data_IF_773122362816
#
_entry.id   IF_773122362816
#
_cell.length_a   1.000
_cell.length_b   1.000
_cell.length_c   1.000
_cell.angle_alpha   90.00
_cell.angle_beta   90.00
_cell.angle_gamma   90.00
#
_symmetry.space_group_name_H-M   'P 1'
#
loop_
_entity.id
_entity.type
_entity.pdbx_description
1 polymer ?
#
# COMPACT_ATOMS: atom_id res chain seq x y z
N UNK A 1 -19.20 -8.72 -4.64
CA UNK A 1 -18.28 -8.61 -6.16
C UNK A 1 -17.89 -6.68 -6.54
N UNK A 2 -19.08 -6.21 -5.55
CA UNK A 2 -18.19 -4.59 -5.93
C UNK A 2 -16.90 -4.11 -5.41
N UNK A 3 -16.50 -4.91 -4.19
CA UNK A 3 -15.50 -4.78 -3.15
C UNK A 3 -14.50 -6.07 -4.11
N UNK A 4 -14.26 -7.50 -4.17
CA UNK A 4 -13.74 -7.84 -5.20
C UNK A 4 -12.92 -7.54 -6.48
N UNK A 5 -13.71 -6.44 -7.52
CA UNK A 5 -13.61 -5.93 -8.48
C UNK A 5 -12.41 -4.72 -8.36
N UNK A 6 -12.28 -3.75 -7.45
CA UNK A 6 -11.66 -2.92 -6.39
C UNK A 6 -10.37 -3.57 -6.12
N UNK A 7 -10.46 -4.78 -5.18
CA UNK A 7 -9.32 -5.70 -5.32
C UNK A 7 -8.63 -5.71 -6.27
N UNK A 8 -9.15 -6.13 -7.27
CA UNK A 8 -8.60 -7.31 -8.65
C UNK A 8 -7.87 -5.72 -9.60
N UNK A 9 -8.14 -4.70 -9.30
CA UNK A 9 -7.66 -4.08 -10.26
C UNK A 9 -6.43 -3.00 -9.36
N UNK A 10 -6.45 -2.70 -7.79
CA UNK A 10 -5.49 -2.63 -7.58
C UNK A 10 -3.95 -3.97 -7.97
N UNK A 11 -4.60 -5.19 -7.96
CA UNK A 11 -3.73 -6.38 -8.08
C UNK A 11 -3.31 -6.17 -9.17
N UNK A 12 -3.84 -5.78 -10.72
CA UNK A 12 -3.70 -5.69 -11.88
C UNK A 12 -2.49 -4.42 -12.05
N UNK A 13 -3.24 -3.32 -11.39
CA UNK A 13 -1.95 -1.81 -11.34
C UNK A 13 -0.31 -2.16 -10.82
N UNK A 14 -0.94 -2.96 -9.72
CA UNK A 14 0.70 -3.30 -8.97
C UNK A 14 1.22 -4.20 -9.82
N UNK A 15 1.25 -5.33 -10.40
CA UNK A 15 1.77 -5.95 -11.29
C UNK A 15 1.96 -5.28 -13.07
N UNK A 16 0.79 -4.98 -13.49
CA UNK A 16 1.68 -3.47 -14.32
C UNK A 16 3.13 -3.01 -14.32
N UNK A 17 2.81 -2.12 -13.01
CA UNK A 17 4.06 -1.46 -12.71
C UNK A 17 5.28 -2.65 -12.36
N UNK A 18 5.33 -3.90 -11.44
CA UNK A 18 6.28 -4.44 -11.31
C UNK A 18 6.90 -4.91 -12.43
N UNK A 19 5.91 -5.31 -13.73
CA UNK A 19 6.14 -6.19 -14.87
C UNK A 19 7.25 -4.92 -15.55
N UNK A 20 6.46 -3.94 -16.06
CA UNK A 20 7.44 -2.26 -16.50
C UNK A 20 8.81 -2.40 -15.88
N UNK A 21 8.69 -2.26 -14.26
CA UNK A 21 10.07 -1.86 -13.95
C UNK A 21 10.89 -3.37 -14.24
N UNK A 22 10.37 -4.62 -14.21
CA UNK A 22 11.02 -6.00 -14.38
C UNK A 22 11.71 -5.77 -16.12
N UNK A 23 10.80 -5.44 -17.00
CA UNK A 23 11.04 -5.84 -18.17
C UNK A 23 11.88 -4.78 -18.52
N UNK A 24 11.89 -3.61 -18.21
CA UNK A 24 12.82 -2.18 -18.53
C UNK A 24 14.31 -1.97 -17.73
N UNK A 25 14.41 -3.17 -16.57
CA UNK A 25 15.10 -4.00 -16.43
C UNK A 25 16.41 -4.69 -16.91
N UNK A 26 15.05 -6.24 -17.00
CA UNK A 26 15.91 -6.98 -17.82
C UNK A 26 16.45 -6.85 -19.58
N UNK A 27 16.07 -5.50 -20.33
CA UNK A 27 16.24 -5.10 -21.76
C UNK A 27 17.74 -4.80 -21.76
N UNK A 28 18.69 -4.07 -20.25
CA UNK A 28 19.63 -3.78 -19.80
C UNK A 28 20.76 -5.28 -20.26
N UNK A 29 21.89 -5.21 -20.98
CA UNK A 29 23.01 -6.31 -21.01
C UNK A 29 23.91 -6.03 -19.91
N UNK A 30 24.20 -4.67 -18.89
CA UNK A 30 24.76 -4.25 -17.87
C UNK A 30 24.57 -4.12 -16.89
N UNK A 31 23.33 -4.96 -16.58
CA UNK A 31 22.61 -4.67 -14.70
C UNK A 31 23.68 -5.33 -13.71
N UNK A 32 24.13 -4.27 -12.92
CA UNK A 32 24.87 -4.52 -11.98
C UNK A 32 23.87 -5.17 -10.79
N UNK A 33 24.71 -5.94 -9.59
CA UNK A 33 24.83 -6.49 -9.14
C UNK A 33 23.74 -5.79 -7.93
N UNK A 34 24.34 -4.08 -7.47
CA UNK A 34 23.42 -3.24 -7.13
C UNK A 34 22.15 -2.64 -7.53
N UNK A 35 21.80 -2.66 -9.00
CA UNK A 35 20.79 -2.48 -9.33
C UNK A 35 19.60 -4.18 -9.56
N UNK A 36 20.25 -5.01 -9.56
CA UNK A 36 19.33 -6.30 -8.99
C UNK A 36 19.11 -6.17 -7.39
N UNK A 37 19.91 -5.75 -6.79
CA UNK A 37 19.69 -5.62 -5.41
C UNK A 37 18.24 -4.34 -5.55
N UNK A 38 18.35 -3.28 -5.99
CA UNK A 38 17.28 -2.40 -6.04
C UNK A 38 16.19 -2.96 -6.71
N UNK A 39 16.31 -3.74 -7.42
CA UNK A 39 15.33 -4.29 -8.15
C UNK A 39 14.42 -5.58 -7.22
N UNK A 40 15.32 -6.02 -6.31
CA UNK A 40 14.97 -6.86 -5.45
C UNK A 40 14.30 -5.91 -4.19
N UNK A 41 14.58 -4.74 -3.64
CA UNK A 41 14.12 -3.78 -3.06
C UNK A 41 12.62 -2.76 -3.23
N UNK A 42 12.96 -2.77 -4.72
CA UNK A 42 11.80 -2.29 -4.98
C UNK A 42 10.27 -2.78 -4.97
N UNK A 43 10.77 -4.46 -5.51
CA UNK A 43 9.65 -5.67 -5.54
C UNK A 43 9.21 -5.56 -3.98
N UNK A 44 10.22 -5.27 -3.12
CA UNK A 44 9.40 -5.77 -1.29
C UNK A 44 8.70 -4.47 -1.12
N UNK A 45 8.71 -3.47 -1.82
CA UNK A 45 8.01 -2.15 -1.48
C UNK A 45 6.62 -2.50 -2.08
N UNK A 46 6.83 -3.25 -2.96
CA UNK A 46 5.46 -3.64 -4.16
C UNK A 46 4.60 -4.86 -3.23
N UNK A 47 5.69 -5.81 -2.26
CA UNK A 47 4.90 -6.36 -1.87
C UNK A 47 4.59 -6.15 -0.13
N UNK A 48 4.73 -4.99 0.48
CA UNK A 48 4.67 -4.33 1.18
C UNK A 48 3.49 -3.66 1.06
N UNK A 49 3.13 -2.67 0.26
CA UNK A 49 1.78 -1.91 -0.41
C UNK A 49 0.70 -3.08 -0.72
N UNK A 50 1.32 -4.22 -1.14
CA UNK A 50 0.10 -5.28 -1.39
C UNK A 50 -0.25 -6.14 -0.18
N UNK A 51 0.30 -6.46 0.78
CA UNK A 51 0.12 -6.46 2.54
C UNK A 51 -0.85 -5.66 3.10
N UNK A 52 -0.40 -4.25 2.57
CA UNK A 52 -1.06 -3.20 3.12
C UNK A 52 -2.26 -2.88 2.68
N UNK A 53 -2.58 -3.72 1.82
CA UNK A 53 -4.12 -3.44 1.09
C UNK A 53 -5.00 -4.37 1.17
N UNK A 54 -4.30 -5.65 1.29
CA UNK A 54 -5.11 -7.05 0.97
C UNK A 54 -4.99 -7.51 2.43
N UNK A 55 -4.46 -6.77 3.83
CA UNK A 55 -4.44 -7.67 4.95
C UNK A 55 -5.92 -8.02 5.59
N UNK A 56 -6.31 -6.40 5.16
CA UNK A 56 -8.04 -6.45 5.45
C UNK A 56 -9.04 -5.71 4.92
N UNK A 57 -8.43 -5.18 4.40
CA UNK A 57 -8.88 -3.46 3.81
C UNK A 57 -10.45 -4.79 2.77
N UNK A 58 -10.28 -5.27 2.07
CA UNK A 58 -11.01 -6.08 1.11
C UNK A 58 -12.13 -6.27 2.41
N UNK A 59 -12.22 -6.90 3.34
CA UNK A 59 -13.15 -7.60 4.11
C UNK A 59 -14.17 -6.80 5.02
N UNK A 60 -13.14 -5.37 5.10
CA UNK A 60 -13.88 -3.86 6.35
C UNK A 60 -14.46 -3.22 4.99
N UNK A 61 -14.39 -3.40 3.42
CA UNK A 61 -14.95 -2.88 3.06
C UNK A 61 -16.29 -3.44 2.31
N UNK A 62 -16.40 -4.85 2.00
CA UNK A 62 -17.25 -5.24 2.04
C UNK A 62 -17.76 -5.72 3.43
N UNK A 63 -18.10 -6.05 4.59
CA UNK A 63 -18.50 -5.87 5.84
C UNK A 63 -19.70 -4.31 5.60
N UNK A 64 -18.47 -3.34 5.30
CA UNK A 64 -19.03 -1.34 5.53
C UNK A 64 -20.52 -1.72 4.25
N UNK A 65 -20.21 -2.04 3.27
CA UNK A 65 -21.10 -2.12 1.84
C UNK A 65 -22.41 -3.07 2.48
N UNK A 66 -22.45 -4.35 3.16
CA UNK A 66 -23.35 -5.20 3.66
C UNK A 66 -24.36 -4.38 4.54
N UNK A 67 -23.07 -3.48 6.01
CA UNK A 67 -24.25 -3.44 6.79
C UNK A 67 -24.69 -1.49 6.24
N UNK A 68 -24.02 -1.48 5.42
CA UNK A 68 -24.62 0.24 4.65
C UNK A 68 -26.25 -0.04 4.46
N UNK A 69 -27.53 0.97 4.55
CA UNK A 69 -28.79 1.19 4.27
C UNK A 69 -28.54 1.55 2.87
N UNK A 70 -29.54 1.04 2.35
CA UNK A 70 -30.10 0.95 0.72
C UNK A 70 -29.22 2.50 0.16
N UNK A 71 -29.51 3.53 1.09
CA UNK A 71 -29.60 5.20 0.31
C UNK A 71 -28.12 5.31 0.48
N UNK A 72 -27.12 4.80 1.39
CA UNK A 72 -25.73 4.94 1.97
C UNK A 72 -24.66 3.95 1.48
N UNK A 73 -25.57 3.01 0.65
CA UNK A 73 -24.53 1.95 -0.09
C UNK A 73 -24.10 2.48 -1.00
N UNK A 74 -24.14 3.67 -2.24
CA UNK A 74 -24.62 3.90 -3.51
C UNK A 74 -23.11 5.15 -2.96
N UNK A 75 -23.06 5.66 -2.18
CA UNK A 75 -22.38 6.60 -1.39
C UNK A 75 -20.82 6.05 -0.84
N UNK A 76 -20.99 4.97 -0.01
CA UNK A 76 -20.12 4.40 0.16
C UNK A 76 -19.23 3.51 -0.61
N UNK A 77 -19.66 2.93 -2.13
CA UNK A 77 -19.36 2.14 -3.17
C UNK A 77 -18.43 3.48 -3.55
N UNK A 78 -19.01 4.28 -3.93
CA UNK A 78 -18.18 5.83 -5.18
C UNK A 78 -17.39 6.51 -4.03
N UNK A 79 -17.38 6.66 -2.87
CA UNK A 79 -16.48 7.24 -2.14
C UNK A 79 -14.96 6.11 -1.88
N UNK A 80 -14.96 5.00 -1.54
CA UNK A 80 -14.47 4.13 -1.56
C UNK A 80 -13.89 3.50 -2.26
N UNK A 81 -14.96 2.75 -3.35
CA UNK A 81 -14.71 2.18 -4.52
C UNK A 81 -14.00 3.15 -5.64
N UNK A 82 -14.45 4.46 -5.82
CA UNK A 82 -14.05 5.27 -6.63
C UNK A 82 -12.52 6.26 -6.47
N UNK A 83 -13.52 6.85 -5.32
CA UNK A 83 -12.56 8.06 -5.42
C UNK A 83 -11.26 7.90 -4.23
N UNK A 84 -10.99 7.45 -3.31
CA UNK A 84 -10.12 6.66 -2.27
C UNK A 84 -9.22 5.91 -3.00
N UNK A 85 -9.42 4.84 -4.01
CA UNK A 85 -8.78 4.07 -4.47
C UNK A 85 -7.76 4.61 -6.04
N UNK A 86 -8.48 5.93 -6.30
CA UNK A 86 -7.51 6.83 -7.61
C UNK A 86 -6.30 7.05 -7.23
N UNK A 87 -6.22 7.69 -5.68
CA UNK A 87 -5.05 8.44 -4.89
C UNK A 87 -4.28 7.29 -5.03
N UNK A 88 -4.29 5.99 -4.41
CA UNK A 88 -3.67 4.73 -4.07
C UNK A 88 -3.13 4.36 -5.24
N UNK A 89 -3.88 4.55 -6.46
CA UNK A 89 -3.53 3.74 -8.08
C UNK A 89 -2.40 5.00 -8.35
N UNK A 90 -2.77 6.20 -8.11
CA UNK A 90 -1.46 7.49 -8.56
C UNK A 90 -0.23 7.32 -7.44
N UNK A 91 -0.44 7.00 -6.06
CA UNK A 91 0.83 6.51 -5.68
C UNK A 91 1.47 5.51 -5.73
N UNK A 92 0.93 4.02 -6.35
CA UNK A 92 1.49 3.43 -7.01
C UNK A 92 3.04 3.55 -8.20
N UNK A 93 1.95 4.61 -9.07
CA UNK A 93 2.89 4.75 -10.23
C UNK A 93 3.38 5.82 -10.25
N UNK A 94 3.56 6.48 -8.87
CA UNK A 94 5.00 8.03 -8.43
C UNK A 94 5.77 6.84 -8.30
N UNK A 95 5.28 5.77 -6.97
CA UNK A 95 6.44 5.24 -6.54
C UNK A 95 7.21 3.93 -7.75
N UNK A 96 6.33 3.60 -9.12
CA UNK A 96 6.94 2.63 -10.27
C UNK A 96 7.79 3.58 -10.79
N UNK A 97 8.37 5.25 -10.84
CA UNK A 97 9.10 6.00 -11.28
C UNK A 97 10.18 6.26 -10.65
N UNK A 98 9.74 6.25 -9.26
CA UNK A 98 11.27 5.95 -8.47
C UNK A 98 12.07 4.90 -7.97
N UNK A 99 10.75 3.59 -8.47
CA UNK A 99 11.80 2.61 -8.28
C UNK A 99 12.73 1.97 -9.84
N UNK A 100 12.27 2.89 -11.05
CA UNK A 100 12.62 2.40 -12.16
C UNK A 100 14.16 3.46 -12.29
N UNK A 101 13.92 4.78 -11.74
CA UNK A 101 15.53 5.42 -11.80
C UNK A 101 16.26 4.67 -10.10
N UNK A 102 15.83 4.60 -9.25
CA UNK A 102 16.63 3.41 -8.09
C UNK A 102 17.51 2.73 -9.00
N UNK A 103 16.52 1.65 -9.52
CA UNK A 103 17.11 0.17 -10.22
C UNK A 103 18.38 0.74 -11.40
N UNK A 104 17.74 1.80 -12.08
CA UNK A 104 18.80 2.23 -13.22
C UNK A 104 19.98 2.81 -12.51
N UNK A 105 20.27 3.64 -11.36
CA UNK A 105 21.52 4.77 -10.62
C UNK A 105 20.87 4.20 -9.42
N UNK A 106 21.37 3.07 -8.92
CA UNK A 106 21.39 2.62 -7.49
C UNK A 106 22.29 3.58 -6.11
N UNK A 107 23.20 4.03 -6.54
CA UNK A 107 24.51 4.49 -6.20
C UNK A 107 23.85 6.16 -5.80
N UNK A 108 22.95 6.50 -6.70
CA UNK A 108 22.60 8.38 -7.03
C UNK A 108 21.70 8.73 -6.02
N UNK A 109 21.90 9.82 -5.03
CA UNK A 109 21.30 9.92 -4.20
C UNK A 109 20.11 10.52 -4.43
N UNK A 110 18.36 10.80 -4.06
CA UNK A 110 17.08 11.52 -5.02
C UNK A 110 17.79 13.33 -5.14
N UNK A 111 17.43 13.45 -6.12
CA UNK A 111 17.62 14.78 -6.71
C UNK A 111 16.07 15.58 -6.02
N UNK A 112 15.67 16.82 -5.74
CA UNK A 112 14.50 17.40 -4.93
C UNK A 112 13.42 17.06 -5.91
N UNK A 113 13.71 16.64 -7.24
CA UNK A 113 12.26 16.08 -7.54
C UNK A 113 11.89 15.02 -7.39
N UNK A 114 12.72 14.24 -7.23
CA UNK A 114 12.64 12.63 -6.20
C UNK A 114 12.20 12.84 -5.08
N UNK A 115 12.63 13.55 -4.28
CA UNK A 115 12.23 14.02 -2.31
C UNK A 115 10.89 14.23 -3.02
N UNK A 116 10.33 14.79 -3.53
CA UNK A 116 8.81 15.54 -3.64
C UNK A 116 8.39 14.22 -4.21
N UNK A 117 8.36 13.52 -5.25
CA UNK A 117 7.76 12.53 -5.49
C UNK A 117 7.84 11.40 -4.41
N UNK A 118 8.69 11.08 -3.67
CA UNK A 118 8.62 9.88 -2.71
C UNK A 118 7.38 10.85 -1.74
N UNK A 119 7.52 11.95 -1.24
CA UNK A 119 7.06 12.40 -0.21
C UNK A 119 5.24 12.27 -0.88
N UNK A 120 5.45 12.50 -1.83
CA UNK A 120 4.18 12.76 -2.44
C UNK A 120 3.19 11.36 -2.75
N UNK A 121 4.01 10.04 -3.19
CA UNK A 121 3.98 8.96 -3.24
C UNK A 121 3.51 8.41 -1.58
N UNK A 122 3.92 8.68 -0.61
CA UNK A 122 3.88 8.42 0.45
C UNK A 122 2.62 9.09 0.85
N UNK A 123 2.12 10.24 0.99
CA UNK A 123 0.67 10.97 1.31
C UNK A 123 -0.24 10.43 0.08
N UNK A 124 -0.22 9.77 -1.25
CA UNK A 124 -0.91 9.29 -1.72
C UNK A 124 -1.74 8.09 -1.28
N UNK A 125 -0.26 6.97 -0.93
CA UNK A 125 -0.08 5.35 -0.48
C UNK A 125 -1.09 5.83 1.00
N UNK A 126 -0.66 6.30 1.70
CA UNK A 126 -0.58 6.32 3.69
C UNK A 126 -2.01 6.86 3.27
N UNK A 127 -1.89 8.20 2.76
CA UNK A 127 -3.03 8.82 3.05
C UNK A 127 -4.47 8.74 2.55
N UNK A 128 -4.14 7.81 1.68
CA UNK A 128 -5.31 6.76 0.55
C UNK A 128 -6.02 5.88 1.96
N UNK A 129 -4.86 5.41 2.32
CA UNK A 129 -5.55 4.13 3.36
C UNK A 129 -5.77 4.84 4.90
N UNK A 130 -5.48 6.20 5.03
CA UNK A 130 -6.00 6.60 6.31
C UNK A 130 -7.32 6.94 6.04
N UNK A 131 -8.11 7.27 4.51
CA UNK A 131 -8.67 8.05 4.14
C UNK A 131 -10.39 6.95 4.22
N UNK A 132 -9.63 5.75 3.52
CA UNK A 132 -10.24 4.58 4.05
C UNK A 132 -11.01 4.33 5.37
N UNK A 133 -9.56 3.84 5.99
CA UNK A 133 -9.83 3.83 7.74
C UNK A 133 -10.71 4.79 8.12
N UNK A 134 -10.15 5.97 7.86
CA UNK A 134 -11.10 7.13 8.95
C UNK A 134 -12.98 6.74 8.21
N UNK A 135 -13.55 6.62 6.87
CA UNK A 135 -15.02 6.72 6.27
C UNK A 135 -15.20 5.22 7.06
N UNK A 136 -14.41 4.09 6.86
CA UNK A 136 -15.03 2.65 7.77
C UNK A 136 -15.24 3.12 8.70
N UNK A 137 -14.76 3.46 9.68
CA UNK A 137 -14.13 3.02 10.97
C UNK A 137 -14.07 4.26 12.03
N UNK A 138 -14.16 5.01 10.91
CA UNK A 138 -14.05 6.78 11.84
C UNK A 138 -12.86 6.86 12.85
N UNK A 139 -12.01 6.32 12.95
CA UNK A 139 -9.98 6.02 13.83
C UNK A 139 -9.37 6.02 12.71
N UNK A 140 -8.26 6.75 13.44
CA UNK A 140 -7.18 7.39 12.84
C UNK A 140 -5.93 6.17 13.60
N UNK A 141 -5.32 5.69 12.20
CA UNK A 141 -4.39 4.69 13.07
C UNK A 141 -3.15 5.54 13.37
N UNK A 142 -2.19 5.68 14.56
CA UNK A 142 -1.28 6.17 14.72
C UNK A 142 -0.18 5.61 14.20
N UNK A 143 -0.17 4.50 14.04
CA UNK A 143 0.93 3.33 13.30
C UNK A 143 0.93 4.13 11.93
N UNK A 144 -0.12 4.53 11.25
CA UNK A 144 0.04 4.99 9.71
C UNK A 144 0.44 5.92 9.53
N UNK A 145 0.41 7.16 10.97
CA UNK A 145 0.78 8.58 11.29
C UNK A 145 2.58 8.21 11.24
N UNK A 146 2.90 7.46 12.13
CA UNK A 146 3.77 7.40 12.38
C UNK A 146 4.90 6.73 10.76
N UNK A 147 3.93 5.50 10.08
CA UNK A 147 4.56 5.51 9.52
C UNK A 147 4.94 6.36 7.92
N UNK A 148 3.83 7.43 7.70
CA UNK A 148 3.92 8.38 7.06
C UNK A 148 5.24 9.41 7.36
N UNK A 149 5.20 9.80 8.73
CA UNK A 149 5.97 10.64 9.26
C UNK A 149 7.68 10.21 9.26
N UNK A 150 7.31 8.66 9.10
CA UNK A 150 9.47 8.26 8.71
C UNK A 150 9.60 8.17 7.34
N UNK A 151 8.36 8.25 6.14
CA UNK A 151 8.39 8.08 5.20
C UNK A 151 8.70 9.69 4.39
N UNK A 152 8.07 10.34 5.08
CA UNK A 152 8.46 11.80 4.72
C UNK A 152 9.91 12.33 5.54
N UNK A 153 10.31 11.58 6.51
CA UNK A 153 11.61 11.79 6.97
C UNK A 153 12.82 11.48 5.88
N UNK A 154 12.27 10.45 5.41
CA UNK A 154 13.11 9.51 4.57
C UNK A 154 13.29 9.77 3.38
N UNK A 155 12.47 10.75 2.79
CA UNK A 155 11.90 11.67 1.45
C UNK A 155 13.28 13.18 2.01
N UNK A 156 13.15 13.45 3.49
CA UNK A 156 14.82 14.69 3.12
C UNK A 156 15.75 14.14 3.03
N UNK A 157 16.14 12.91 3.87
CA UNK A 157 17.28 12.52 3.45
C UNK A 157 17.94 11.46 2.32
N UNK A 158 17.10 11.55 1.99
CA UNK A 158 16.88 10.67 0.43
C UNK A 158 18.18 11.48 -0.38
N UNK A 159 18.21 12.76 0.07
CA UNK A 159 18.80 13.68 -0.97
C UNK A 159 20.56 13.66 -0.75
N UNK A 160 20.97 12.35 0.39
CA UNK A 160 22.58 12.42 0.91
C UNK A 160 22.56 10.91 0.93
N UNK A 161 21.52 10.08 0.74
CA UNK A 161 21.71 8.39 0.87
C UNK A 161 21.68 7.81 -0.48
N UNK A 162 22.37 7.14 -0.99
CA UNK A 162 22.61 6.02 -2.20
C UNK A 162 20.84 5.78 -2.20
N UNK A 163 20.01 5.66 -3.44
CA UNK A 163 18.72 5.31 -3.64
C UNK A 163 18.33 4.15 -3.56
N UNK A 164 19.43 2.94 -3.93
CA UNK A 164 19.18 1.72 -2.98
C UNK A 164 18.81 1.39 -1.46
N UNK A 165 19.58 2.69 -0.79
CA UNK A 165 19.49 2.54 0.66
C UNK A 165 18.18 2.87 1.15
N UNK A 166 17.73 4.16 0.48
CA UNK A 166 16.16 4.74 0.37
C UNK A 166 15.20 3.82 0.02
N UNK A 167 15.32 3.04 -1.02
CA UNK A 167 14.36 2.01 -1.55
C UNK A 167 13.94 1.08 -0.59
N UNK A 168 15.49 0.30 -0.06
CA UNK A 168 15.03 -0.91 1.10
C UNK A 168 14.70 -0.12 2.77
N UNK A 169 14.88 1.18 2.88
CA UNK A 169 14.23 1.79 3.89
C UNK A 169 12.95 2.25 3.95
N UNK A 170 12.59 2.28 2.67
CA UNK A 170 10.90 2.34 2.01
C UNK A 170 10.45 0.95 2.39
N UNK A 171 11.09 0.21 1.97
CA UNK A 171 10.55 -0.92 1.84
C UNK A 171 10.11 -1.58 3.75
N UNK A 172 11.20 -1.31 4.48
CA UNK A 172 11.30 -1.69 5.80
C UNK A 172 9.84 -0.73 6.66
N UNK A 173 9.89 0.49 6.23
CA UNK A 173 8.95 1.34 6.97
C UNK A 173 7.68 0.74 6.40
N UNK A 174 7.30 0.63 5.20
CA UNK A 174 6.14 0.25 5.24
C UNK A 174 5.62 -1.27 5.02
N UNK A 175 6.02 -2.61 4.88
CA UNK A 175 6.39 -3.62 5.59
C UNK A 175 6.06 -3.64 7.02
N UNK A 176 6.80 -2.95 8.15
CA UNK A 176 6.47 -3.11 9.70
C UNK A 176 5.31 -2.20 9.71
N UNK A 177 4.97 -1.14 8.75
CA UNK A 177 3.53 -0.27 9.38
C UNK A 177 2.29 -1.17 9.02
N UNK A 178 2.42 -1.99 7.86
CA UNK A 178 1.72 -3.33 7.22
C UNK A 178 1.37 -4.21 8.27
N UNK A 179 2.49 -4.45 8.34
CA UNK A 179 2.64 -5.68 9.82
C UNK A 179 1.70 -5.09 10.90
N UNK A 180 2.26 -3.77 11.02
CA UNK A 180 1.79 -3.76 12.78
C UNK A 180 0.46 -3.09 12.71
N UNK A 181 -0.12 -2.61 11.25
CA UNK A 181 -1.47 -2.55 11.14
C UNK A 181 -2.60 -3.28 10.92
N UNK A 182 -1.44 -4.82 10.34
CA UNK A 182 -2.43 -6.00 10.65
C UNK A 182 -2.71 -6.58 11.98
N UNK A 183 -1.64 -6.23 12.65
CA UNK A 183 -1.38 -7.42 14.08
C UNK A 183 -2.38 -6.14 15.26
N UNK A 184 -2.78 -5.01 14.80
CA UNK A 184 -3.64 -4.09 16.14
C UNK A 184 -5.29 -4.25 15.10
N UNK A 185 -5.44 -4.35 13.93
CA UNK A 185 -6.53 -4.75 13.45
C UNK A 185 -6.97 -6.01 13.82
N UNK A 186 -5.92 -7.15 13.48
CA UNK A 186 -6.66 -8.23 14.53
C UNK A 186 -7.16 -8.33 15.70
N UNK A 187 -6.54 -7.42 17.03
CA UNK A 187 -6.98 -7.49 18.13
C UNK A 187 -7.98 -6.34 18.39
N UNK A 188 -8.68 -6.28 17.00
CA UNK A 188 -9.69 -4.82 17.32
C UNK A 188 -11.35 -5.27 17.28
N UNK A 189 -12.31 -4.55 17.84
CA UNK A 189 -13.45 -5.20 18.04
C UNK A 189 -14.15 -5.63 16.64
N UNK A 190 -13.50 -4.56 15.49
CA UNK A 190 -14.18 -4.60 14.32
C UNK A 190 -13.72 -5.89 13.71
N UNK A 191 -12.57 -6.58 14.05
CA UNK A 191 -12.23 -8.30 13.38
C UNK A 191 -13.19 -8.96 14.03
N UNK A 192 -13.18 -8.99 15.67
CA UNK A 192 -14.26 -9.68 16.53
C UNK A 192 -15.74 -9.98 16.07
N UNK A 193 -15.87 -8.74 15.40
CA UNK A 193 -17.52 -8.47 14.79
C UNK A 193 -17.45 -9.41 13.38
N UNK A 194 -16.51 -9.29 12.45
CA UNK A 194 -16.50 -10.04 11.04
C UNK A 194 -16.44 -11.29 11.45
N UNK A 195 -15.85 -11.93 12.52
CA UNK A 195 -15.65 -13.40 12.72
C UNK A 195 -17.09 -13.67 13.33
N UNK A 196 -18.08 -13.34 13.79
CA UNK A 196 -19.44 -13.42 14.47
C UNK A 196 -20.49 -13.66 13.21
N UNK A 197 -20.31 -12.79 11.94
CA UNK A 197 -21.10 -12.67 11.11
C UNK A 197 -20.79 -13.77 10.19
N UNK A 198 -19.09 -14.54 10.30
CA UNK A 198 -19.06 -15.89 9.52
C UNK A 198 -19.98 -16.91 9.51
N UNK A 199 -20.62 -17.42 8.66
CA UNK A 199 -21.67 -18.38 9.10
C UNK A 199 -21.35 -19.83 9.12
N UNK A 200 -19.69 -19.88 8.68
CA UNK A 200 -18.85 -21.41 9.04
C UNK A 200 -18.76 -21.39 10.41
N UNK A 201 -18.80 -20.54 11.15
CA UNK A 201 -18.34 -20.36 12.66
C UNK A 201 -19.11 -20.59 13.70
N UNK A 202 -20.65 -21.12 13.21
CA UNK A 202 -21.36 -21.73 13.89
C UNK A 202 -22.00 -23.04 13.80
N UNK A 203 -20.98 -23.73 13.06
CA UNK A 203 -21.25 -25.31 12.85
C UNK A 203 -19.99 -26.23 13.67
N UNK A 204 -19.17 -25.98 14.30
CA UNK A 204 -18.04 -25.95 15.35
C UNK A 204 -18.99 -25.90 16.61
N UNK A 205 -19.77 -25.45 16.98
CA UNK A 205 -20.06 -25.65 18.68
C UNK A 205 -21.17 -26.36 18.93
N UNK A 206 -21.70 -28.04 17.92
CA UNK A 206 -22.39 -28.67 18.42
C UNK A 206 -21.56 -29.65 18.23
N UNK A 207 -20.67 -30.06 18.77
CA UNK A 207 -20.63 -31.99 19.28
C UNK A 207 -19.95 -31.80 20.73
#
# INVERSE_FOLDING_TARGET
HFAERHSLFITIALGEVLVAIGVNSAERTDMSALGVGALIAASAVACSLWWAYFAYIPEVFEHALEAASPTERGRVARDVGSFIHFPLVCGIIVFAVLAEHVVHSPRKHFDTAEQVLLAGAAVLLIGGFMAIQWRLSRTVSTVRLTGLASILLLAVVSGVVPGLVSMVCLAVILGTTAKMSAQRFATSPMAAALQKTNPNDSRTSTD
#
